data_IF_670609166806
#
_entry.id   IF_670609166806
#
_cell.length_a   1.000
_cell.length_b   1.000
_cell.length_c   1.000
_cell.angle_alpha   90.00
_cell.angle_beta   90.00
_cell.angle_gamma   90.00
#
_symmetry.space_group_name_H-M   'P 1'
#
loop_
_entity.id
_entity.type
_entity.pdbx_description
1 polymer ?
#
# COMPACT_ATOMS: atom_id res chain seq x y z
N UNK A 1 -13.76 5.32 7.97
CA UNK A 1 -12.85 4.66 7.16
C UNK A 1 -11.44 4.85 7.31
N UNK A 2 -10.35 3.75 8.12
CA UNK A 2 -9.49 4.24 8.40
C UNK A 2 -8.25 4.84 7.13
N UNK A 3 -7.05 4.95 7.01
CA UNK A 3 -6.48 5.41 5.55
C UNK A 3 -5.98 3.97 5.04
N UNK A 4 -5.59 3.23 5.98
CA UNK A 4 -5.59 1.75 5.85
C UNK A 4 -6.23 0.98 4.82
N UNK A 5 -7.71 1.41 5.36
CA UNK A 5 -8.85 0.41 4.53
C UNK A 5 -9.03 1.15 3.09
N UNK A 6 -8.89 2.65 3.17
CA UNK A 6 -9.38 3.36 2.24
C UNK A 6 -7.93 2.69 1.03
N UNK A 7 -6.72 2.42 1.32
CA UNK A 7 -5.54 2.11 0.30
C UNK A 7 -5.88 0.44 0.13
N UNK A 8 -6.45 0.18 0.93
CA UNK A 8 -7.16 -1.71 0.74
C UNK A 8 -7.96 -1.79 -0.44
N UNK A 9 -8.81 -0.81 -0.36
CA UNK A 9 -9.68 -0.84 -1.56
C UNK A 9 -9.76 0.15 -2.76
N UNK A 10 -8.40 1.12 -2.49
CA UNK A 10 -8.14 1.31 -3.99
C UNK A 10 -7.20 0.38 -4.27
N UNK A 11 -6.50 -0.41 -3.94
CA UNK A 11 -5.31 -1.66 -4.28
C UNK A 11 -6.11 -2.45 -5.36
N UNK A 12 -7.26 -2.79 -4.71
CA UNK A 12 -8.16 -3.42 -5.35
C UNK A 12 -8.45 -3.81 -6.72
N UNK A 13 -7.98 -1.94 -7.24
CA UNK A 13 -8.27 -1.88 -8.73
C UNK A 13 -7.19 -2.64 -9.70
N UNK A 14 -5.94 -3.13 -9.30
CA UNK A 14 -4.85 -4.03 -9.73
C UNK A 14 -5.00 -5.46 -9.57
N UNK A 15 -6.69 -5.65 -9.31
CA UNK A 15 -6.35 -7.19 -9.20
C UNK A 15 -5.19 -8.40 -8.73
N UNK A 16 -4.99 -8.07 -7.52
CA UNK A 16 -4.05 -8.80 -6.42
C UNK A 16 -4.47 -9.96 -6.36
N UNK A 17 -3.45 -10.78 -6.48
CA UNK A 17 -3.50 -12.10 -6.13
C UNK A 17 -3.16 -12.64 -4.25
N UNK A 18 -2.60 -11.49 -4.31
CA UNK A 18 -2.18 -11.26 -3.10
C UNK A 18 -2.11 -9.51 -2.47
N UNK A 19 -2.39 -9.19 -1.59
CA UNK A 19 -2.16 -7.90 -1.29
C UNK A 19 -2.16 -7.90 0.29
N UNK A 20 -1.17 -6.71 1.15
CA UNK A 20 -0.61 -6.47 2.41
C UNK A 20 -0.82 -5.36 2.15
N UNK A 21 -1.57 -4.74 3.26
CA UNK A 21 -0.92 -3.21 3.91
C UNK A 21 -1.09 -3.06 5.39
N UNK A 22 0.42 -2.68 5.54
CA UNK A 22 0.56 -2.40 7.31
C UNK A 22 1.38 -1.14 7.51
N UNK A 23 0.08 -1.02 8.41
CA UNK A 23 0.39 0.83 9.09
C UNK A 23 1.97 0.63 9.68
N UNK A 24 2.59 1.72 9.64
CA UNK A 24 4.06 1.20 10.17
C UNK A 24 4.32 2.94 11.03
N UNK A 25 3.17 4.00 10.99
CA UNK A 25 3.28 4.69 10.93
C UNK A 25 3.86 4.75 13.19
N UNK A 26 3.62 4.28 13.90
CA UNK A 26 4.02 4.03 15.19
C UNK A 26 5.07 4.06 15.44
N UNK A 27 6.41 3.47 14.01
CA UNK A 27 7.37 3.17 14.16
C UNK A 27 8.33 4.76 13.31
N UNK A 28 7.44 5.78 13.20
CA UNK A 28 8.33 6.69 12.56
C UNK A 28 7.82 7.99 13.13
N UNK A 29 9.02 9.36 12.77
CA UNK A 29 8.68 10.28 13.78
C UNK A 29 7.58 11.34 13.65
N UNK A 30 7.03 11.58 14.84
CA UNK A 30 6.09 12.79 14.53
C UNK A 30 4.16 12.05 15.00
N UNK A 31 4.57 10.69 15.44
CA UNK A 31 3.69 9.75 15.67
C UNK A 31 2.85 9.97 16.62
N UNK A 32 1.38 9.97 16.81
CA UNK A 32 0.22 10.46 17.69
C UNK A 32 -0.47 9.12 17.72
N UNK A 33 -1.55 8.49 18.58
CA UNK A 33 -2.62 7.79 18.51
C UNK A 33 -3.40 8.11 17.47
N UNK A 34 -3.82 7.02 15.89
CA UNK A 34 -4.47 7.75 15.23
C UNK A 34 -3.83 8.06 14.35
N UNK A 35 -2.54 8.59 14.09
CA UNK A 35 -1.77 9.46 12.90
C UNK A 35 -1.44 8.13 12.21
N UNK A 36 -1.89 7.86 10.95
CA UNK A 36 -1.56 7.29 9.81
C UNK A 36 -0.96 8.17 8.85
N UNK A 37 0.43 7.35 8.38
CA UNK A 37 1.37 8.26 7.77
C UNK A 37 2.42 7.82 6.71
N UNK A 38 2.65 6.46 7.49
CA UNK A 38 3.58 5.22 7.06
C UNK A 38 3.09 4.14 6.79
N UNK A 39 2.89 3.30 5.64
CA UNK A 39 2.32 2.34 5.03
C UNK A 39 3.56 1.79 4.65
N UNK A 40 3.61 0.17 4.74
CA UNK A 40 4.25 -1.11 3.65
C UNK A 40 3.28 -2.11 3.18
N UNK A 41 3.79 -1.71 1.58
CA UNK A 41 2.34 -2.35 0.84
C UNK A 41 3.05 -3.09 0.02
N UNK A 42 2.18 -4.58 0.42
CA UNK A 42 2.96 -5.95 -1.01
C UNK A 42 1.51 -6.04 -1.30
N UNK A 43 1.83 -6.21 -2.68
CA UNK A 43 1.45 -6.79 -3.79
C UNK A 43 1.80 -7.91 -4.70
N UNK A 44 0.83 -8.84 -5.20
CA UNK A 44 1.17 -9.57 -6.04
C UNK A 44 -0.07 -9.28 -6.97
N UNK A 45 0.48 -8.99 -8.37
CA UNK A 45 -0.53 -8.99 -9.33
C UNK A 45 0.34 -9.01 -11.53
N UNK A 46 -0.22 -9.62 -11.71
CA UNK A 46 0.28 -10.02 -13.11
C UNK A 46 0.06 -8.33 -14.12
N UNK A 47 -0.50 -7.78 -13.21
CA UNK A 47 -0.56 -6.62 -13.82
C UNK A 47 1.07 -5.56 -14.10
N UNK A 48 1.86 -6.22 -13.17
CA UNK A 48 3.26 -6.04 -12.95
C UNK A 48 4.39 -6.66 -13.92
N UNK A 49 3.99 -7.43 -14.84
CA UNK A 49 4.44 -8.25 -16.04
C UNK A 49 4.76 -7.20 -17.02
N UNK A 50 5.96 -7.43 -17.22
CA UNK A 50 7.06 -6.69 -18.15
C UNK A 50 7.27 -5.14 -17.55
N UNK A 51 7.05 -4.77 -16.48
CA UNK A 51 6.97 -2.94 -15.69
C UNK A 51 8.39 -3.14 -15.28
N UNK A 52 9.35 -2.34 -15.23
CA UNK A 52 10.72 -1.75 -14.44
C UNK A 52 10.12 -1.55 -13.20
N UNK A 53 10.66 -1.58 -11.84
CA UNK A 53 10.21 -1.17 -10.30
C UNK A 53 9.99 0.14 -10.24
N UNK A 54 10.18 1.03 -10.56
CA UNK A 54 9.55 2.83 -10.65
C UNK A 54 8.37 2.74 -11.54
N UNK A 55 8.22 1.95 -12.95
CA UNK A 55 7.00 1.83 -13.91
C UNK A 55 5.70 1.38 -12.70
N UNK A 56 6.52 0.09 -11.32
CA UNK A 56 4.87 -0.14 -10.74
C UNK A 56 4.59 0.64 -9.53
N UNK A 57 5.51 1.29 -9.52
CA UNK A 57 5.36 2.42 -8.01
C UNK A 57 4.32 3.43 -8.87
N UNK A 58 4.52 4.07 -10.23
CA UNK A 58 4.08 5.06 -10.76
C UNK A 58 2.78 4.61 -11.22
N UNK A 59 2.52 3.49 -11.13
CA UNK A 59 0.90 2.74 -11.53
C UNK A 59 -0.27 2.95 -10.34
#
# INVERSE_FOLDING_TARGET
MSLEQQLIERLQTLAPSHLEVINESAGHGGYFPGKESHFKVIVVSEEFNGLRLVQRHQK
#
